data_IF_957826121792
#
_entry.id   IF_957826121792
#
_cell.length_a   1.000
_cell.length_b   1.000
_cell.length_c   1.000
_cell.angle_alpha   90.00
_cell.angle_beta   90.00
_cell.angle_gamma   90.00
#
_symmetry.space_group_name_H-M   'P 1'
#
loop_
_entity.id
_entity.type
_entity.pdbx_description
1 polymer ?
#
# COMPACT_ATOMS: atom_id res chain seq x y z
N UNK A 1 14.35 23.06 -23.41
CA UNK A 1 14.78 22.23 -22.66
C UNK A 1 13.90 21.63 -21.86
N UNK A 2 13.04 20.51 -21.87
CA UNK A 2 12.39 19.99 -21.28
C UNK A 2 12.26 19.91 -19.74
N UNK A 3 11.44 20.76 -19.23
CA UNK A 3 11.58 20.85 -17.81
C UNK A 3 10.87 19.57 -17.19
N UNK A 4 11.28 18.57 -16.44
CA UNK A 4 11.14 17.09 -16.09
C UNK A 4 10.08 17.80 -14.98
N UNK A 5 9.27 17.30 -14.91
CA UNK A 5 8.31 17.30 -13.68
C UNK A 5 7.97 16.11 -13.38
N UNK A 6 9.22 16.03 -12.17
CA UNK A 6 9.25 15.25 -11.23
C UNK A 6 8.32 14.71 -10.66
N UNK A 7 7.17 13.60 -10.80
CA UNK A 7 6.21 13.38 -9.95
C UNK A 7 6.59 12.83 -8.61
N UNK A 8 5.78 13.87 -8.06
CA UNK A 8 6.37 13.07 -6.18
C UNK A 8 6.09 11.65 -6.29
N UNK A 9 5.71 10.62 -6.92
CA UNK A 9 5.48 8.94 -6.49
C UNK A 9 6.17 8.51 -6.71
N UNK A 10 7.64 8.87 -6.64
CA UNK A 10 8.84 8.00 -6.91
C UNK A 10 9.53 7.59 -5.45
N UNK A 11 9.05 8.63 -4.80
CA UNK A 11 10.12 9.24 -2.86
C UNK A 11 9.13 8.69 -2.04
N UNK A 12 8.38 8.06 -1.92
CA UNK A 12 8.14 7.20 -0.46
C UNK A 12 9.48 6.20 0.18
N UNK A 13 10.19 6.76 0.73
CA UNK A 13 11.72 6.39 0.65
C UNK A 13 11.58 6.45 2.51
N UNK A 14 10.55 6.83 3.06
CA UNK A 14 10.97 6.87 4.55
C UNK A 14 9.16 6.43 5.27
N UNK A 15 9.40 5.42 5.79
CA UNK A 15 8.57 4.71 6.21
C UNK A 15 7.68 5.65 7.55
N UNK A 16 8.07 6.76 8.03
CA UNK A 16 7.61 7.89 8.92
C UNK A 16 6.95 8.76 7.69
N UNK A 17 7.23 9.27 6.73
CA UNK A 17 6.22 9.92 5.56
C UNK A 17 4.88 9.08 5.47
N UNK A 18 4.76 8.38 5.45
CA UNK A 18 3.39 7.51 5.23
C UNK A 18 2.67 7.31 6.58
N UNK A 19 3.64 7.31 7.52
CA UNK A 19 3.15 7.11 9.30
C UNK A 19 1.84 8.69 9.13
N UNK A 20 2.79 9.75 9.31
CA UNK A 20 2.45 11.01 9.22
C UNK A 20 1.51 11.35 8.62
N UNK A 21 0.69 10.71 7.44
CA UNK A 21 0.09 11.51 6.38
C UNK A 21 -1.16 11.18 6.67
N UNK A 22 -1.40 9.45 7.80
CA UNK A 22 -2.36 8.82 8.06
C UNK A 22 -2.55 9.40 8.94
N UNK A 23 -1.99 9.33 9.86
CA UNK A 23 -2.22 9.76 11.94
C UNK A 23 -2.14 8.09 12.28
N UNK A 24 -1.19 6.95 10.82
CA UNK A 24 -1.31 5.36 11.50
C UNK A 24 -1.04 5.10 12.76
N UNK A 25 -1.57 4.74 13.58
CA UNK A 25 -1.59 4.48 15.42
C UNK A 25 0.00 3.16 15.27
N UNK A 26 1.30 4.06 16.20
CA UNK A 26 2.23 3.39 15.45
C UNK A 26 2.20 1.99 16.58
N UNK A 27 1.52 2.15 16.99
CA UNK A 27 0.66 0.46 17.58
C UNK A 27 0.43 -0.73 16.53
N UNK A 28 -0.74 -0.29 16.17
CA UNK A 28 -1.32 -0.82 14.50
C UNK A 28 0.29 -1.23 13.75
N UNK A 29 0.85 -0.37 13.22
CA UNK A 29 2.18 -0.87 12.77
C UNK A 29 2.80 -1.63 13.48
N UNK A 30 3.20 -1.96 15.15
CA UNK A 30 4.17 -2.45 15.53
C UNK A 30 3.29 -3.83 15.95
N UNK A 31 2.27 -3.97 16.14
CA UNK A 31 0.89 -5.13 16.67
C UNK A 31 0.91 -5.49 15.17
N UNK A 32 0.71 -5.11 13.93
CA UNK A 32 0.68 -6.09 13.26
C UNK A 32 2.06 -6.43 12.76
N UNK A 33 2.37 -7.57 12.67
CA UNK A 33 3.90 -8.25 12.30
C UNK A 33 3.76 -8.44 10.94
N UNK A 34 4.19 -7.15 10.29
CA UNK A 34 4.79 -6.60 9.09
C UNK A 34 3.89 -6.57 8.19
N UNK A 35 4.07 -5.09 7.34
CA UNK A 35 2.71 -4.79 6.13
C UNK A 35 2.54 -5.92 5.90
N UNK A 36 3.25 -6.99 5.39
CA UNK A 36 2.94 -7.69 4.14
C UNK A 36 1.80 -8.68 4.78
N UNK A 37 2.02 -9.11 5.64
CA UNK A 37 1.01 -10.04 6.76
C UNK A 37 -0.43 -9.05 7.05
N UNK A 38 -0.07 -8.19 6.62
CA UNK A 38 -2.05 -7.26 7.07
C UNK A 38 -2.45 -6.84 5.20
N UNK A 39 -1.61 -7.19 4.53
CA UNK A 39 -2.02 -6.74 3.32
C UNK A 39 -2.69 -8.15 2.64
N UNK A 40 -1.69 -8.89 3.17
CA UNK A 40 -2.40 -10.56 2.67
C UNK A 40 -3.74 -10.78 3.64
N UNK A 41 -3.96 -10.45 4.63
CA UNK A 41 -4.74 -10.20 5.42
C UNK A 41 -5.97 -9.81 4.97
N UNK A 42 -5.58 -8.51 4.41
CA UNK A 42 -6.86 -7.60 3.47
C UNK A 42 -7.13 -8.69 2.65
N UNK A 43 -6.56 -9.41 1.88
CA UNK A 43 -7.00 -10.11 0.69
C UNK A 43 -7.20 -11.02 0.56
N UNK A 44 -7.43 -11.59 1.40
CA UNK A 44 -7.60 -12.56 2.13
C UNK A 44 -9.28 -12.82 2.50
N UNK A 45 -9.23 -11.96 3.68
CA UNK A 45 -11.08 -10.89 4.04
C UNK A 45 -11.78 -10.67 2.33
N UNK A 46 -11.18 -10.13 1.81
CA UNK A 46 -12.00 -9.59 0.21
C UNK A 46 -12.62 -10.56 -0.56
N UNK A 47 -11.39 -11.44 -0.83
CA UNK A 47 -11.49 -12.52 -1.73
C UNK A 47 -10.31 -11.88 -2.84
N UNK A 48 -9.38 -11.48 -2.53
CA UNK A 48 -8.56 -10.57 -3.90
C UNK A 48 -7.35 -11.75 -3.83
N UNK A 49 -7.04 -11.23 -4.89
CA UNK A 49 -5.68 -12.43 -5.22
C UNK A 49 -4.40 -11.28 -4.82
N UNK A 50 -3.72 -11.76 -3.97
CA UNK A 50 -2.34 -11.11 -3.88
C UNK A 50 -1.12 -11.74 -4.49
N UNK A 51 -0.28 -10.81 -5.11
CA UNK A 51 0.99 -11.21 -6.18
C UNK A 51 2.01 -10.40 -5.78
N UNK A 52 3.34 -10.94 -5.35
CA UNK A 52 4.70 -9.71 -5.39
C UNK A 52 5.03 -10.56 -6.41
N UNK A 53 5.64 -9.31 -7.22
CA UNK A 53 6.20 -10.20 -8.72
C UNK A 53 7.54 -9.12 -8.42
N UNK A 54 9.13 -9.66 -8.90
CA UNK A 54 9.82 -9.06 -9.53
C UNK A 54 10.35 -8.57 -10.49
N UNK A 55 10.03 -7.21 -11.07
CA UNK A 55 10.08 -7.01 -12.56
C UNK A 55 11.30 -6.50 -12.57
N UNK A 56 12.52 -6.05 -11.79
CA UNK A 56 13.61 -6.25 -12.42
C UNK A 56 14.81 -6.55 -11.17
N UNK A 57 16.06 -6.74 -11.34
CA UNK A 57 16.86 -6.91 -10.59
C UNK A 57 18.53 -6.36 -11.23
N UNK A 58 18.91 -5.42 -10.85
CA UNK A 58 19.95 -4.45 -11.30
C UNK A 58 21.02 -4.62 -10.19
N UNK A 59 21.71 -3.41 -10.47
CA UNK A 59 22.90 -2.87 -9.41
C UNK A 59 24.29 -3.49 -9.56
N UNK A 60 25.07 -3.47 -8.75
CA UNK A 60 26.64 -4.35 -8.83
C UNK A 60 26.28 -5.53 -7.90
N UNK A 61 27.48 -6.06 -7.91
CA UNK A 61 27.61 -7.94 -7.46
C UNK A 61 27.55 -7.51 -5.98
N UNK A 62 27.97 -6.15 -5.65
CA UNK A 62 27.75 -6.22 -4.09
C UNK A 62 26.67 -4.87 -3.58
N UNK A 63 26.21 -4.69 -4.23
CA UNK A 63 24.76 -3.43 -3.84
C UNK A 63 24.07 -3.88 -5.37
N UNK A 64 23.41 -4.90 -4.80
CA UNK A 64 22.30 -5.39 -5.79
C UNK A 64 20.51 -4.64 -5.39
N UNK A 65 19.91 -3.92 -6.50
CA UNK A 65 18.89 -3.32 -6.61
C UNK A 65 17.62 -3.61 -7.00
N UNK A 66 16.33 -4.59 -6.20
CA UNK A 66 15.47 -5.42 -6.36
C UNK A 66 14.17 -4.46 -6.96
N UNK A 67 13.81 -4.37 -7.89
CA UNK A 67 12.53 -3.40 -8.39
C UNK A 67 11.06 -4.69 -7.90
N UNK A 68 10.17 -4.31 -7.28
CA UNK A 68 9.23 -5.14 -6.72
C UNK A 68 8.31 -4.60 -6.92
N UNK A 69 7.01 -5.02 -7.92
CA UNK A 69 5.38 -4.51 -7.91
C UNK A 69 4.52 -6.06 -7.43
N UNK A 70 3.78 -4.82 -6.77
CA UNK A 70 2.38 -5.84 -6.36
C UNK A 70 1.25 -5.94 -7.03
N UNK A 71 0.49 -6.99 -7.78
CA UNK A 71 -0.30 -7.16 -7.99
C UNK A 71 -1.60 -7.57 -7.23
N UNK A 72 -2.52 -6.85 -6.93
CA UNK A 72 -4.32 -7.37 -6.31
C UNK A 72 -5.15 -7.50 -7.48
N UNK A 73 -5.41 -8.27 -7.49
CA UNK A 73 -6.51 -8.94 -8.43
C UNK A 73 -5.75 -8.69 -9.78
N UNK A 74 -6.60 -7.79 -10.67
CA UNK A 74 -6.03 -6.75 -11.79
C UNK A 74 -5.86 -5.71 -11.92
N UNK A 75 -5.55 -5.45 -10.90
CA UNK A 75 -4.62 -3.82 -10.58
C UNK A 75 -3.00 -4.29 -9.84
N UNK A 76 -2.53 -3.16 -11.05
CA UNK A 76 -1.04 -3.71 -10.43
C UNK A 76 -0.59 -2.20 -10.21
N UNK A 77 0.34 -2.26 -8.91
CA UNK A 77 0.61 -0.87 -8.50
C UNK A 77 1.86 -0.24 -8.52
N UNK A 78 2.55 0.63 -8.29
CA UNK A 78 3.62 1.35 -8.42
C UNK A 78 4.50 -0.05 -8.14
N UNK A 79 5.93 -0.17 -8.76
CA UNK A 79 7.16 -0.87 -8.25
C UNK A 79 7.82 -0.11 -7.18
N UNK A 80 8.41 -0.77 -6.22
CA UNK A 80 9.10 -0.46 -5.28
C UNK A 80 10.55 -0.90 -5.65
N UNK A 81 11.78 -0.03 -5.33
CA UNK A 81 13.46 -0.37 -5.37
C UNK A 81 13.99 -0.66 -4.29
N UNK A 82 14.65 -1.35 -3.32
CA UNK A 82 15.42 -1.42 -2.91
C UNK A 82 16.45 -2.70 -2.40
N UNK A 83 17.66 -2.41 -1.68
CA UNK A 83 18.86 -3.25 -1.44
C UNK A 83 18.27 -4.50 -1.46
N UNK A 84 17.29 -4.85 -0.96
CA UNK A 84 16.98 -6.30 -0.72
C UNK A 84 15.37 -6.93 -1.18
N UNK A 85 15.19 -7.94 -2.08
CA UNK A 85 13.64 -8.47 -1.93
C UNK A 85 13.04 -8.33 -0.95
N UNK A 86 13.14 -8.28 0.33
CA UNK A 86 12.56 -8.25 1.57
C UNK A 86 12.20 -7.04 1.53
N UNK A 87 13.15 -5.89 1.73
CA UNK A 87 12.61 -4.23 1.60
C UNK A 87 11.93 -3.85 0.60
N UNK A 88 12.44 -4.33 -0.60
CA UNK A 88 11.41 -3.79 -1.43
C UNK A 88 10.06 -4.34 -1.65
N UNK A 89 9.81 -5.57 -0.95
CA UNK A 89 8.49 -5.62 -1.17
C UNK A 89 7.70 -5.19 0.06
N UNK A 90 8.53 -5.03 1.07
CA UNK A 90 7.58 -4.24 2.22
C UNK A 90 7.59 -2.55 1.86
N UNK A 91 8.41 -2.42 1.07
CA UNK A 91 8.08 -0.83 0.47
C UNK A 91 7.03 -0.92 -0.60
N UNK A 92 6.99 -1.74 -1.45
CA UNK A 92 5.49 -2.45 -2.22
C UNK A 92 4.56 -2.21 -1.43
N UNK A 93 4.51 -3.33 -0.81
CA UNK A 93 4.01 -3.23 -0.06
C UNK A 93 2.88 -2.15 0.89
N UNK A 94 3.72 -1.13 1.33
CA UNK A 94 2.78 0.53 1.33
C UNK A 94 2.48 0.78 0.59
N UNK A 95 2.58 1.33 -0.53
CA UNK A 95 2.75 1.53 -1.49
C UNK A 95 0.99 1.15 -1.47
N UNK A 96 0.86 0.33 -1.91
CA UNK A 96 -0.32 -0.62 -1.80
C UNK A 96 -1.26 -0.18 -0.85
N UNK A 97 -1.01 -0.33 0.69
CA UNK A 97 -2.11 -0.08 1.59
C UNK A 97 -2.16 1.31 1.34
N UNK A 98 -1.23 2.72 1.27
CA UNK A 98 -1.59 4.00 1.02
C UNK A 98 -2.83 3.58 0.05
N UNK A 99 -2.54 3.32 -1.22
CA UNK A 99 -3.11 3.73 -2.35
C UNK A 99 -4.88 2.91 -1.96
N UNK A 100 -4.94 1.63 -1.32
CA UNK A 100 -6.43 1.79 -0.42
C UNK A 100 -6.73 2.30 0.06
N UNK A 101 -6.06 3.10 1.17
CA UNK A 101 -6.40 4.39 2.03
C UNK A 101 -7.15 5.46 1.54
N UNK A 102 -6.44 5.87 0.35
CA UNK A 102 -6.89 6.88 -0.94
C UNK A 102 -7.82 6.33 -1.47
N UNK A 103 -8.18 5.20 -1.72
CA UNK A 103 -9.47 4.53 -2.67
C UNK A 103 -10.36 4.56 -1.69
N UNK A 104 -10.22 3.84 -0.44
CA UNK A 104 -11.71 4.27 0.56
C UNK A 104 -12.48 5.54 0.71
N UNK A 105 -11.22 6.44 0.82
CA UNK A 105 -11.50 7.99 1.09
C UNK A 105 -12.37 8.68 -0.28
N UNK A 106 -11.70 8.36 -1.28
CA UNK A 106 -12.53 8.46 -2.27
C UNK A 106 -14.02 8.30 -2.78
N UNK A 107 -14.02 6.70 -2.52
CA UNK A 107 -14.95 6.26 -2.70
C UNK A 107 -16.27 6.88 -1.84
N UNK A 108 -15.88 7.59 -0.45
CA UNK A 108 -17.02 8.24 0.23
C UNK A 108 -17.39 9.25 -0.56
N UNK A 109 -16.89 9.78 -1.35
CA UNK A 109 -17.64 11.11 -2.43
C UNK A 109 -18.24 10.41 -3.62
N UNK A 110 -18.59 9.22 -3.87
CA UNK A 110 -19.27 8.52 -4.90
C UNK A 110 -20.43 7.79 -4.52
N UNK A 111 -20.79 7.35 -3.37
CA UNK A 111 -21.80 6.72 -2.79
C UNK A 111 -22.69 7.61 -2.12
N UNK A 112 -23.38 8.83 -2.95
CA UNK A 112 -24.42 9.23 -2.40
C UNK A 112 -26.02 8.80 -2.91
N UNK A 113 -26.29 7.39 -4.23
CA UNK A 113 -26.44 6.79 -4.73
C UNK A 113 -26.79 5.35 -4.59
N UNK A 114 -27.25 4.87 -3.50
CA UNK A 114 -28.30 3.22 -3.61
C UNK A 114 -26.95 2.48 -2.37
N UNK A 115 -27.33 2.16 -1.36
CA UNK A 115 -27.73 0.81 -0.31
C UNK A 115 -26.05 0.81 0.33
N UNK A 116 -25.91 1.55 1.42
CA UNK A 116 -25.17 1.52 2.29
C UNK A 116 -24.78 0.14 2.44
N UNK A 117 -23.94 -0.84 2.39
CA UNK A 117 -23.51 -1.98 2.64
C UNK A 117 -23.21 -2.02 4.11
N UNK A 118 -23.23 -2.37 5.02
CA UNK A 118 -22.64 -3.49 5.79
C UNK A 118 -21.79 -2.39 7.20
N UNK A 119 -21.10 -1.69 6.77
CA UNK A 119 -20.02 -1.02 7.07
C UNK A 119 -20.26 -0.10 8.26
N UNK A 120 -21.61 0.76 7.74
CA UNK A 120 -22.06 1.65 8.55
C UNK A 120 -22.77 1.62 9.69
N UNK A 121 -23.47 0.11 9.74
CA UNK A 121 -23.63 -0.42 11.34
C UNK A 121 -22.48 -0.75 12.36
N UNK A 122 -21.69 -0.75 11.82
CA UNK A 122 -20.50 -1.39 13.02
C UNK A 122 -19.87 0.18 13.66
N UNK A 123 -19.90 0.92 12.57
CA UNK A 123 -19.11 2.38 13.13
C UNK A 123 -20.34 3.64 14.07
N UNK A 124 -21.31 2.46 14.13
CA UNK A 124 -22.71 2.95 15.18
C UNK A 124 -22.45 2.90 16.22
N UNK A 125 -21.63 1.70 16.63
CA UNK A 125 -21.73 0.85 18.13
C UNK A 125 -20.44 1.17 18.93
N UNK A 126 -19.63 2.09 18.03
CA UNK A 126 -18.50 2.37 19.24
C UNK A 126 -18.41 3.37 19.43
N UNK A 127 -19.32 4.37 19.39
CA UNK A 127 -19.66 5.99 19.69
C UNK A 127 -20.68 6.24 20.39
N UNK A 128 -20.96 4.92 21.37
CA UNK A 128 -21.89 5.23 22.52
C UNK A 128 -21.22 4.90 23.92
#
# INVERSE_FOLDING_TARGET
MSNIIIDKTDEIQSYEDFLEDFKVDPSVTILSKNCLSLLNEYAQLNGHVLLFQVISQSGQNHQPIFAIAVLLDDRQFPAASASTKREASIQAGYKVLYQLCLDARQTQRFITDTNCTLFDRISSKILS
#
